data_IF_556682570411
#
_entry.id   IF_556682570411
#
_cell.length_a   1.000
_cell.length_b   1.000
_cell.length_c   1.000
_cell.angle_alpha   90.00
_cell.angle_beta   90.00
_cell.angle_gamma   90.00
#
_symmetry.space_group_name_H-M   'P 1'
#
loop_
_entity.id
_entity.type
_entity.pdbx_description
1 polymer ?
#
# COMPACT_ATOMS: atom_id res chain seq x y z
N UNK A 1 -5.26 -17.45 -28.23
CA UNK A 1 -3.90 -17.22 -27.79
C UNK A 1 -3.54 -17.83 -26.77
N UNK A 2 -1.95 -18.59 -26.47
CA UNK A 2 -1.78 -18.98 -25.30
C UNK A 2 -1.02 -18.51 -24.31
N UNK A 3 -0.76 -18.73 -22.84
CA UNK A 3 -0.12 -18.07 -21.94
C UNK A 3 1.05 -17.82 -22.23
N UNK A 4 2.19 -18.81 -23.35
CA UNK A 4 3.08 -18.86 -23.42
C UNK A 4 3.58 -17.72 -24.39
N UNK A 5 2.63 -17.31 -25.31
CA UNK A 5 2.69 -16.26 -25.91
C UNK A 5 2.18 -14.74 -25.16
N UNK A 6 1.47 -14.90 -24.78
CA UNK A 6 0.39 -13.42 -24.17
C UNK A 6 0.93 -13.44 -22.48
N UNK A 7 1.55 -14.25 -21.69
CA UNK A 7 1.04 -14.64 -20.10
C UNK A 7 0.15 -14.10 -20.04
N UNK A 8 0.31 -13.43 -18.83
CA UNK A 8 -1.60 -13.23 -17.62
C UNK A 8 -2.38 -12.22 -18.80
N UNK A 9 -2.01 -12.46 -20.03
CA UNK A 9 -2.67 -11.33 -20.85
C UNK A 9 -3.95 -12.62 -22.09
N UNK A 10 -3.38 -13.99 -21.63
CA UNK A 10 -4.11 -14.95 -22.09
C UNK A 10 -5.37 -14.89 -21.78
N UNK A 11 -5.99 -15.95 -22.89
CA UNK A 11 -7.31 -16.46 -22.55
C UNK A 11 -7.17 -17.58 -21.41
N UNK A 12 -6.19 -18.71 -21.64
CA UNK A 12 -5.76 -19.94 -21.06
C UNK A 12 -5.96 -19.14 -19.26
N UNK A 13 -5.85 -18.02 -18.86
CA UNK A 13 -6.28 -17.45 -17.49
C UNK A 13 -7.41 -17.52 -17.20
N UNK A 14 -8.28 -17.27 -18.07
CA UNK A 14 -10.29 -17.60 -17.76
C UNK A 14 -10.25 -19.16 -17.02
N UNK A 15 -9.54 -19.89 -17.58
CA UNK A 15 -9.21 -21.48 -17.08
C UNK A 15 -9.24 -21.12 -15.63
N UNK A 16 -7.41 -20.90 -15.61
CA UNK A 16 -6.73 -21.00 -14.59
C UNK A 16 -7.83 -19.95 -13.42
N UNK A 17 -7.93 -18.88 -13.99
CA UNK A 17 -8.93 -18.17 -12.83
C UNK A 17 -10.49 -19.20 -12.21
N UNK A 18 -11.11 -19.50 -13.60
CA UNK A 18 -11.86 -20.64 -13.17
C UNK A 18 -11.47 -21.93 -12.17
N UNK A 19 -10.68 -22.65 -12.47
CA UNK A 19 -10.01 -23.45 -11.49
C UNK A 19 -9.70 -23.00 -10.02
N UNK A 20 -9.25 -21.69 -10.09
CA UNK A 20 -8.93 -21.42 -8.67
C UNK A 20 -10.02 -21.02 -7.66
N UNK A 21 -10.90 -20.47 -8.34
CA UNK A 21 -12.29 -20.32 -7.84
C UNK A 21 -13.50 -21.42 -7.50
N UNK A 22 -13.20 -22.69 -8.31
CA UNK A 22 -14.08 -23.87 -7.97
C UNK A 22 -13.13 -25.07 -7.48
N UNK A 23 -11.96 -24.90 -7.32
CA UNK A 23 -11.16 -26.27 -6.73
C UNK A 23 -10.93 -26.33 -5.40
N UNK A 24 -10.58 -27.13 -4.97
CA UNK A 24 -10.31 -27.01 -3.21
C UNK A 24 -8.72 -27.46 -3.28
N UNK A 25 -8.07 -26.87 -2.69
CA UNK A 25 -8.40 -26.08 -1.03
C UNK A 25 -8.74 -24.31 -1.60
N UNK A 26 -8.26 -23.83 -2.94
CA UNK A 26 -8.47 -22.57 -2.94
C UNK A 26 -9.79 -21.59 -3.24
N UNK A 27 -10.80 -22.53 -3.63
CA UNK A 27 -12.01 -22.03 -3.46
C UNK A 27 -12.56 -21.64 -2.20
N UNK A 28 -12.29 -22.38 -1.00
CA UNK A 28 -12.84 -22.72 0.28
C UNK A 28 -12.15 -20.94 1.07
N UNK A 29 -10.71 -20.53 0.20
CA UNK A 29 -10.32 -19.70 1.11
C UNK A 29 -10.70 -18.11 0.51
N UNK A 30 -10.95 -18.62 -0.90
CA UNK A 30 -11.70 -17.48 -1.99
C UNK A 30 -13.06 -16.93 -1.55
N UNK A 31 -13.84 -18.16 -0.96
CA UNK A 31 -15.10 -17.92 -0.58
C UNK A 31 -15.57 -17.02 0.77
N UNK A 32 -14.21 -17.51 2.09
CA UNK A 32 -14.05 -16.55 2.56
C UNK A 32 -13.46 -15.45 2.70
N UNK A 33 -13.00 -15.00 1.73
CA UNK A 33 -12.39 -13.58 1.89
C UNK A 33 -13.42 -12.54 1.03
N UNK A 34 -14.30 -13.10 0.39
CA UNK A 34 -15.41 -13.14 0.01
C UNK A 34 -16.65 -12.59 0.92
N UNK A 35 -16.65 -13.12 1.82
CA UNK A 35 -17.55 -12.84 2.83
C UNK A 35 -17.00 -12.04 3.67
N UNK A 36 -15.41 -11.82 4.00
CA UNK A 36 -15.07 -10.42 4.41
C UNK A 36 -14.80 -9.45 3.65
N UNK A 37 -14.96 -9.78 2.22
CA UNK A 37 -14.74 -8.68 1.61
C UNK A 37 -16.95 -7.70 1.95
N UNK A 38 -17.57 -8.55 1.32
CA UNK A 38 -18.95 -8.16 1.99
C UNK A 38 -19.26 -7.69 3.12
N UNK A 39 -18.62 -8.02 4.22
CA UNK A 39 -18.26 -7.48 5.92
C UNK A 39 -18.19 -6.43 5.55
N UNK A 40 -17.00 -6.04 5.13
CA UNK A 40 -15.76 -4.78 4.70
C UNK A 40 -16.88 -3.48 4.27
N UNK A 41 -17.61 -3.82 3.11
CA UNK A 41 -18.72 -3.35 2.85
C UNK A 41 -19.84 -2.73 3.75
N UNK A 42 -20.38 -3.58 4.26
CA UNK A 42 -21.39 -3.40 5.43
C UNK A 42 -21.26 -2.25 6.33
N UNK A 43 -19.87 -2.39 6.68
CA UNK A 43 -18.98 -1.37 7.53
C UNK A 43 -19.20 -0.23 6.62
N UNK A 44 -18.66 0.00 5.90
CA UNK A 44 -18.83 1.29 4.60
C UNK A 44 -19.83 1.82 4.81
N UNK A 45 -21.36 0.90 4.43
CA UNK A 45 -22.21 1.14 3.77
C UNK A 45 -22.88 2.42 4.90
N UNK A 46 -22.58 2.36 6.21
CA UNK A 46 -23.66 3.01 7.14
C UNK A 46 -22.36 4.37 7.97
N UNK A 47 -21.48 3.76 7.54
CA UNK A 47 -20.40 4.96 8.06
C UNK A 47 -20.74 6.40 7.97
N UNK A 48 -20.80 7.19 8.82
CA UNK A 48 -20.66 8.80 8.56
C UNK A 48 -19.71 9.24 9.86
N UNK A 49 -19.25 10.36 9.24
CA UNK A 49 -18.41 11.00 10.34
C UNK A 49 -19.06 12.31 10.37
N UNK A 50 -18.49 13.42 11.03
CA UNK A 50 -18.76 14.79 11.45
C UNK A 50 -17.41 15.11 10.80
N UNK A 51 -17.44 16.23 9.47
CA UNK A 51 -16.44 16.87 9.14
C UNK A 51 -15.66 17.69 10.05
N UNK A 52 -15.86 17.90 11.05
CA UNK A 52 -14.92 18.42 12.45
C UNK A 52 -13.97 17.14 12.87
N UNK A 53 -14.49 16.29 12.68
CA UNK A 53 -13.23 14.95 13.21
C UNK A 53 -12.46 13.90 12.17
N UNK A 54 -11.29 15.14 12.01
CA UNK A 54 -10.18 14.80 11.36
C UNK A 54 -9.67 13.13 11.81
N UNK A 55 -9.41 12.78 12.21
CA UNK A 55 -9.10 11.69 13.08
C UNK A 55 -9.78 10.36 12.59
N UNK A 56 -11.38 10.58 13.01
CA UNK A 56 -12.55 9.48 12.15
C UNK A 56 -12.32 9.44 11.03
N UNK A 57 -12.42 10.54 9.97
CA UNK A 57 -13.04 11.13 8.54
C UNK A 57 -11.14 10.47 7.92
N UNK A 58 -10.47 10.85 7.98
CA UNK A 58 -9.05 9.60 7.75
C UNK A 58 -8.85 8.18 8.32
N UNK A 59 -9.52 7.66 9.33
CA UNK A 59 -9.95 6.19 9.77
C UNK A 59 -10.95 5.97 8.49
N UNK A 60 -11.91 6.61 8.09
CA UNK A 60 -12.71 6.04 6.90
C UNK A 60 -12.23 6.07 5.90
N UNK A 61 -11.60 7.05 5.70
CA UNK A 61 -10.56 7.28 4.14
C UNK A 61 -10.02 5.92 3.86
N UNK A 62 -8.93 5.59 5.33
CA UNK A 62 -7.92 4.98 5.23
C UNK A 62 -8.98 3.12 4.73
N UNK A 63 -9.58 2.99 5.87
CA UNK A 63 -10.72 1.67 5.58
C UNK A 63 -10.60 1.22 4.26
N UNK A 64 -11.43 2.64 3.23
CA UNK A 64 -11.53 2.39 1.94
C UNK A 64 -10.34 1.73 1.39
N UNK A 65 -9.31 2.77 1.55
CA UNK A 65 -7.94 1.89 0.46
C UNK A 65 -7.98 0.80 0.97
N UNK A 66 -7.36 0.59 2.62
CA UNK A 66 -7.20 -0.86 3.35
C UNK A 66 -8.65 -2.16 2.15
N UNK A 67 -9.75 -1.22 1.95
CA UNK A 67 -10.63 -2.39 1.42
C UNK A 67 -10.22 -2.49 0.01
N UNK A 68 -10.03 -1.72 -0.78
CA UNK A 68 -9.52 -1.62 -2.13
C UNK A 68 -8.30 -2.48 -1.92
N UNK A 69 -7.24 -2.31 -1.64
CA UNK A 69 -6.06 -3.12 -1.39
C UNK A 69 -6.10 -4.71 -1.25
N UNK A 70 -7.14 -4.94 -0.35
CA UNK A 70 -7.47 -6.15 -0.08
C UNK A 70 -8.74 -6.86 -1.10
N UNK A 71 -9.20 -6.25 -2.00
CA UNK A 71 -9.79 -6.33 -3.15
C UNK A 71 -8.73 -6.63 -4.42
N UNK A 72 -8.44 -5.44 -4.36
CA UNK A 72 -6.58 -6.07 -5.96
C UNK A 72 -5.83 -6.84 -5.60
N UNK A 73 -5.40 -7.29 -4.44
CA UNK A 73 -4.90 -8.55 -3.25
C UNK A 73 -5.49 -9.92 -4.49
N UNK A 74 -6.94 -10.06 -3.89
CA UNK A 74 -7.81 -10.93 -4.26
C UNK A 74 -7.87 -11.45 -5.84
N UNK A 75 -8.00 -9.90 -6.67
CA UNK A 75 -8.28 -9.86 -8.02
C UNK A 75 -6.66 -10.31 -9.02
N UNK A 76 -5.60 -10.07 -8.41
CA UNK A 76 -4.48 -10.31 -8.12
C UNK A 76 -3.86 -12.09 -8.55
N UNK A 77 -4.63 -12.56 -6.98
CA UNK A 77 -4.31 -13.91 -7.15
C UNK A 77 -4.82 -15.45 -7.70
N UNK A 78 -6.18 -14.27 -8.11
CA UNK A 78 -6.71 -15.10 -9.08
C UNK A 78 -6.42 -15.63 -10.21
N UNK A 79 -5.36 -14.40 -10.67
CA UNK A 79 -5.13 -14.42 -12.11
C UNK A 79 -3.67 -14.64 -11.79
N UNK A 80 -3.08 -15.52 -10.48
CA UNK A 80 -1.64 -15.90 -10.87
C UNK A 80 -0.86 -15.21 -10.73
N UNK A 81 -0.75 -13.53 -10.14
CA UNK A 81 -0.25 -12.40 -10.03
C UNK A 81 -0.02 -12.72 -8.28
N UNK A 82 0.95 -14.10 -7.76
CA UNK A 82 0.75 -13.64 -6.44
C UNK A 82 1.69 -12.81 -5.88
N UNK A 83 2.70 -12.48 -6.52
CA UNK A 83 3.75 -11.83 -5.88
C UNK A 83 3.26 -10.43 -5.43
N UNK A 84 2.62 -9.69 -6.88
CA UNK A 84 1.72 -8.48 -6.66
C UNK A 84 0.92 -8.71 -5.91
N UNK A 85 0.10 -9.42 -5.68
CA UNK A 85 -0.58 -9.43 -4.69
C UNK A 85 -0.52 -9.54 -3.23
N UNK A 86 0.80 -10.23 -2.85
CA UNK A 86 1.46 -9.80 -1.78
C UNK A 86 2.11 -8.19 -1.75
N UNK A 87 2.02 -8.10 -2.43
CA UNK A 87 3.05 -6.24 -2.72
C UNK A 87 1.90 -5.21 -2.28
N UNK A 88 0.53 -5.44 -2.82
CA UNK A 88 -0.53 -4.91 -2.88
C UNK A 88 -1.10 -5.11 -1.45
N UNK A 89 -1.11 -6.47 -0.97
CA UNK A 89 -1.83 -6.58 0.52
C UNK A 89 -1.09 -5.88 1.74
N UNK A 90 0.58 -5.48 1.40
CA UNK A 90 1.40 -4.95 1.98
C UNK A 90 1.30 -3.46 2.59
N UNK A 91 0.70 -3.03 1.23
CA UNK A 91 0.02 -1.35 1.28
C UNK A 91 -1.14 -1.35 2.29
N UNK A 92 -2.48 -2.32 2.38
CA UNK A 92 -3.12 -2.49 2.93
C UNK A 92 -3.07 -2.89 4.35
N UNK A 93 -2.08 -3.05 4.66
CA UNK A 93 -1.52 -3.37 5.96
C UNK A 93 -0.66 -2.15 6.29
N UNK A 94 -0.45 -1.62 6.04
CA UNK A 94 0.66 0.03 6.33
C UNK A 94 -1.04 0.79 7.17
N UNK A 95 -1.98 1.13 5.73
CA UNK A 95 -3.79 1.46 6.24
C UNK A 95 -4.02 0.61 7.37
N UNK A 96 -4.14 -0.35 7.58
CA UNK A 96 -4.71 -1.09 9.03
C UNK A 96 -3.81 -0.50 9.60
N UNK A 97 -2.24 -0.34 10.11
CA UNK A 97 -1.14 -0.11 11.34
C UNK A 97 -1.71 1.59 11.23
N UNK A 98 -2.12 2.32 10.53
CA UNK A 98 -2.16 3.69 10.54
C UNK A 98 -3.66 3.97 11.24
N UNK A 99 -5.16 2.86 10.91
CA UNK A 99 -5.94 2.68 11.50
C UNK A 99 -5.43 2.78 13.09
N UNK A 100 -4.79 1.93 13.32
CA UNK A 100 -4.38 1.21 14.39
C UNK A 100 -3.98 2.59 15.72
N UNK A 101 -3.20 3.18 15.13
CA UNK A 101 -2.75 4.10 15.42
C UNK A 101 -3.47 5.78 15.59
N UNK A 102 -4.52 6.01 14.56
CA UNK A 102 -5.56 6.99 15.06
C UNK A 102 -6.36 6.81 15.91
N UNK A 103 -6.75 5.14 15.76
CA UNK A 103 -7.62 5.39 17.15
C UNK A 103 -7.56 5.28 18.22
N UNK A 104 -6.58 4.75 19.13
CA UNK A 104 -6.41 5.49 20.62
C UNK A 104 -5.55 6.52 20.32
N UNK A 105 -4.86 7.45 19.46
CA UNK A 105 -4.24 8.77 19.50
C UNK A 105 -4.70 9.23 17.95
N UNK A 106 -5.90 10.71 18.18
CA UNK A 106 -6.21 11.89 17.23
C UNK A 106 -5.16 12.26 16.46
N UNK A 107 -3.93 12.62 17.37
CA UNK A 107 -3.43 13.41 17.79
C UNK A 107 -2.01 12.79 16.19
N UNK A 108 -2.35 11.26 16.11
CA UNK A 108 -1.53 10.81 14.66
C UNK A 108 -1.74 10.94 13.55
N UNK A 109 -3.02 11.77 13.52
CA UNK A 109 -3.29 12.41 11.85
C UNK A 109 -2.12 13.32 11.75
N UNK A 110 -1.49 14.27 12.43
CA UNK A 110 -0.49 15.26 12.51
C UNK A 110 0.79 14.85 11.85
N UNK A 111 1.47 13.55 12.19
CA UNK A 111 2.36 13.21 11.83
C UNK A 111 1.90 12.26 10.39
N UNK A 112 0.48 12.29 10.19
CA UNK A 112 0.22 11.60 8.42
C UNK A 112 0.42 13.13 7.32
N UNK A 113 0.09 14.31 8.59
CA UNK A 113 0.04 15.60 7.21
C UNK A 113 1.74 15.65 7.36
N UNK A 114 2.28 15.72 8.22
CA UNK A 114 4.01 16.00 8.02
C UNK A 114 4.72 14.92 6.65
N UNK A 115 4.32 13.79 7.56
CA UNK A 115 4.59 12.76 6.35
C UNK A 115 4.26 13.58 4.95
N UNK A 116 3.19 13.39 4.48
CA UNK A 116 2.65 13.54 3.10
C UNK A 116 3.65 14.80 2.92
N UNK A 117 3.77 16.05 3.48
CA UNK A 117 4.31 17.44 3.11
C UNK A 117 6.38 17.11 2.88
N UNK A 118 6.29 15.94 3.68
CA UNK A 118 8.00 15.89 4.03
C UNK A 118 8.22 14.98 2.49
N UNK A 119 6.96 13.89 1.85
CA UNK A 119 7.16 12.97 0.74
C UNK A 119 7.05 14.29 -0.56
N UNK A 120 6.13 15.12 -0.64
CA UNK A 120 6.08 16.27 -1.43
C UNK A 120 7.31 16.97 -1.76
N UNK A 121 7.77 17.28 -0.71
CA UNK A 121 9.06 18.19 -0.16
C UNK A 121 10.27 17.48 -0.91
N UNK A 122 10.46 16.00 -0.38
CA UNK A 122 11.13 14.76 -0.81
C UNK A 122 11.14 14.43 -2.70
N UNK A 123 10.26 14.72 -2.77
CA UNK A 123 10.23 14.46 -4.70
C UNK A 123 10.23 15.97 -5.26
N UNK A 124 10.14 16.98 -4.80
CA UNK A 124 10.49 18.13 -5.47
C UNK A 124 11.70 18.45 -5.44
N UNK A 125 12.60 18.12 -4.79
CA UNK A 125 13.94 18.16 -4.54
C UNK A 125 14.73 17.52 -5.32
N UNK A 126 14.36 15.83 -5.09
CA UNK A 126 15.22 15.01 -6.25
C UNK A 126 14.84 15.36 -7.76
N UNK A 127 14.13 16.42 -8.09
CA UNK A 127 14.16 17.12 -9.86
C UNK A 127 14.66 18.22 -9.61
N UNK A 128 14.47 19.12 -9.07
CA UNK A 128 15.45 20.30 -8.79
C UNK A 128 17.11 20.49 -8.94
N UNK A 129 17.17 18.88 -7.63
CA UNK A 129 18.92 19.26 -7.26
C UNK A 129 19.45 18.48 -8.67
N UNK A 130 18.61 18.03 -9.56
CA UNK A 130 18.95 17.21 -10.75
C UNK A 130 19.28 18.04 -12.12
N UNK A 131 20.30 18.37 -12.35
CA UNK A 131 20.61 19.50 -13.75
C UNK A 131 19.68 18.86 -14.97
N UNK A 132 19.69 17.32 -15.07
CA UNK A 132 19.30 16.65 -16.27
C UNK A 132 17.94 16.27 -16.16
N UNK A 133 17.43 16.39 -14.73
CA UNK A 133 15.73 16.11 -14.57
C UNK A 133 15.27 17.71 -15.03
N UNK A 134 15.86 18.81 -14.29
CA UNK A 134 15.39 19.83 -14.28
C UNK A 134 15.40 20.56 -15.36
N UNK A 135 16.10 20.32 -16.47
CA UNK A 135 15.77 20.60 -17.97
C UNK A 135 14.61 19.53 -18.58
N UNK A 136 14.49 18.28 -18.70
CA UNK A 136 13.11 18.13 -18.79
C UNK A 136 11.68 18.69 -18.88
N UNK A 137 11.55 19.24 -17.52
CA UNK A 137 10.03 20.36 -16.95
C UNK A 137 10.30 21.43 -17.58
N UNK A 138 8.68 21.57 -18.12
CA UNK A 138 8.49 23.02 -18.52
C UNK A 138 8.95 24.39 -17.12
N UNK A 139 9.21 25.53 -17.07
CA UNK A 139 9.10 26.29 -16.52
C UNK A 139 8.08 26.77 -15.50
N UNK A 140 6.74 26.69 -15.21
CA UNK A 140 5.84 26.28 -14.85
C UNK A 140 6.00 25.52 -13.98
N UNK A 141 5.65 23.82 -14.15
CA UNK A 141 6.03 22.85 -13.10
C UNK A 141 7.81 23.28 -12.15
N UNK A 142 8.58 23.94 -12.79
CA UNK A 142 9.68 24.11 -12.21
C UNK A 142 9.25 25.04 -10.73
N UNK A 143 8.20 26.16 -11.39
CA UNK A 143 8.16 27.05 -10.34
C UNK A 143 7.17 26.35 -9.08
N UNK A 144 6.39 25.67 -9.71
CA UNK A 144 5.21 24.37 -8.41
C UNK A 144 6.16 24.27 -7.78
N UNK A 145 7.17 23.24 -8.47
CA UNK A 145 8.08 22.46 -7.57
C UNK A 145 8.71 23.42 -6.27
N UNK A 146 9.39 24.35 -6.47
CA UNK A 146 10.00 25.52 -5.59
C UNK A 146 8.98 25.83 -4.77
N UNK A 147 7.76 26.87 -5.47
CA UNK A 147 6.87 27.16 -4.33
C UNK A 147 6.31 25.83 -3.43
N UNK A 148 6.45 24.17 -3.51
CA UNK A 148 5.93 22.89 -2.22
C UNK A 148 7.26 22.92 -1.41
N UNK A 149 8.61 23.37 -1.69
CA UNK A 149 9.94 23.31 -1.11
C UNK A 149 9.31 24.48 -0.32
N UNK A 150 9.58 25.48 -1.10
CA UNK A 150 9.12 26.96 0.15
C UNK A 150 7.89 26.90 1.11
N UNK A 151 7.08 26.28 0.58
CA UNK A 151 6.10 26.12 1.66
C UNK A 151 5.93 24.98 2.72
N UNK A 152 6.77 23.80 2.07
CA UNK A 152 6.78 22.83 3.68
C UNK A 152 8.02 23.95 4.49
N UNK A 153 9.47 24.38 4.01
CA UNK A 153 10.25 24.84 4.79
C UNK A 153 9.65 26.66 5.34
N UNK A 154 8.65 26.88 4.95
CA UNK A 154 8.10 27.93 6.07
C UNK A 154 7.40 26.93 7.11
N UNK A 155 6.57 26.38 6.82
CA UNK A 155 5.80 25.31 7.90
C UNK A 155 6.91 24.18 8.93
N UNK A 156 7.50 24.17 8.51
CA UNK A 156 8.98 23.51 9.37
C UNK A 156 9.36 24.75 10.43
N UNK A 157 9.97 25.97 9.67
CA UNK A 157 10.34 27.15 10.44
C UNK A 157 9.44 27.20 11.61
N UNK A 158 8.46 27.43 11.05
CA UNK A 158 7.49 28.37 12.19
C UNK A 158 6.92 26.88 13.12
N UNK A 159 6.81 25.76 13.18
CA UNK A 159 6.61 24.63 13.90
C UNK A 159 8.08 24.31 15.10
N UNK A 160 9.05 24.58 14.22
CA UNK A 160 10.34 25.18 15.02
C UNK A 160 11.15 23.32 14.72
N UNK A 161 10.39 22.39 13.92
CA UNK A 161 11.05 21.36 13.98
C UNK A 161 10.80 20.68 12.28
N UNK A 162 12.36 19.82 12.03
CA UNK A 162 11.90 19.38 10.65
C UNK A 162 10.93 18.09 10.19
N UNK A 163 9.64 18.43 9.27
CA UNK A 163 9.11 17.54 8.88
C UNK A 163 10.00 15.52 8.74
N UNK A 164 9.10 14.50 9.23
CA UNK A 164 9.93 13.15 8.87
C UNK A 164 8.87 12.38 8.40
N UNK A 165 9.13 11.40 7.43
CA UNK A 165 8.46 10.48 6.68
C UNK A 165 8.12 9.63 8.40
N UNK A 166 7.04 8.47 8.12
CA UNK A 166 6.56 7.58 9.25
C UNK A 166 7.61 6.53 9.05
N UNK A 167 8.32 5.96 10.11
CA UNK A 167 8.80 4.12 9.84
C UNK A 167 7.71 3.41 10.29
N UNK A 168 6.93 3.03 9.51
CA UNK A 168 5.93 2.32 9.86
C UNK A 168 5.79 1.07 10.71
N UNK A 169 7.06 -0.17 10.60
CA UNK A 169 7.66 -1.03 11.28
C UNK A 169 7.54 -0.14 13.32
N UNK A 170 8.54 0.76 13.19
CA UNK A 170 8.29 1.08 14.90
C UNK A 170 6.66 1.45 15.25
N UNK A 171 5.82 1.74 14.03
CA UNK A 171 4.82 2.50 14.48
C UNK A 171 3.80 0.92 14.42
N UNK A 172 4.10 0.06 13.89
CA UNK A 172 3.38 -1.00 13.67
C UNK A 172 3.80 -2.32 15.29
N UNK A 173 4.71 -2.25 15.42
CA UNK A 173 5.52 -2.73 17.18
C UNK A 173 4.89 -1.78 17.87
N UNK A 174 4.66 -0.87 18.05
CA UNK A 174 4.15 0.13 19.26
C UNK A 174 2.43 -0.21 19.13
N UNK A 175 1.73 -0.14 17.75
CA UNK A 175 0.17 -0.54 18.32
C UNK A 175 -0.43 -1.28 17.34
N UNK A 176 0.19 -2.67 17.01
CA UNK A 176 -0.30 -3.79 16.69
C UNK A 176 1.11 -4.76 16.35
N UNK A 177 1.92 -5.11 17.52
CA UNK A 177 2.61 -6.38 17.26
C UNK A 177 2.78 -7.54 16.46
N UNK A 178 1.37 -7.75 16.55
CA UNK A 178 0.74 -9.25 15.71
C UNK A 178 1.16 -9.07 14.59
N UNK A 179 0.03 -7.77 13.87
CA UNK A 179 -0.10 -7.54 13.07
C UNK A 179 1.60 -7.29 11.75
N UNK A 180 2.62 -6.70 12.62
CA UNK A 180 3.71 -5.99 12.52
C UNK A 180 4.60 -7.92 11.98
N UNK A 181 4.54 -8.96 12.94
CA UNK A 181 5.11 -10.53 12.67
C UNK A 181 4.08 -10.87 11.96
N UNK A 182 2.78 -10.81 11.68
CA UNK A 182 2.30 -12.02 11.23
C UNK A 182 2.02 -11.58 9.18
N UNK A 183 2.32 -10.11 9.05
CA UNK A 183 1.84 -9.75 7.67
C UNK A 183 2.58 -8.94 7.41
N UNK A 184 2.96 -7.53 8.04
CA UNK A 184 3.91 -6.97 7.54
C UNK A 184 4.92 -6.93 7.22
N UNK A 185 5.99 -7.67 7.96
CA UNK A 185 7.03 -8.25 7.53
C UNK A 185 7.60 -9.09 6.81
N UNK A 186 6.56 -10.25 6.92
CA UNK A 186 6.73 -11.73 5.70
C UNK A 186 6.09 -10.81 4.14
N UNK A 187 4.85 -9.71 4.56
CA UNK A 187 4.68 -9.47 2.96
C UNK A 187 6.11 -7.98 2.21
N UNK A 188 6.44 -8.12 3.23
CA UNK A 188 7.83 -6.62 2.57
C UNK A 188 8.70 -7.75 2.46
N UNK A 189 9.43 -8.99 2.76
CA UNK A 189 10.46 -9.61 2.77
C UNK A 189 9.88 -10.33 0.93
N UNK A 190 9.05 -10.69 0.97
CA UNK A 190 8.13 -12.08 0.03
C UNK A 190 7.76 -10.94 -1.18
N UNK A 191 7.17 -9.81 -1.09
CA UNK A 191 6.05 -9.05 -1.77
C UNK A 191 6.57 -7.58 -2.42
N UNK A 192 7.64 -7.30 -1.76
CA UNK A 192 8.07 -5.96 -1.94
C UNK A 192 9.69 -5.87 -1.89
N UNK A 193 10.06 -6.76 -1.50
CA UNK A 193 12.01 -6.45 -1.50
C UNK A 193 12.25 -7.48 -2.80
N UNK A 194 13.07 -6.84 -3.51
CA UNK A 194 13.71 -7.71 -4.87
C UNK A 194 14.44 -9.09 -4.19
N UNK A 195 14.52 -10.46 -3.72
CA UNK A 195 15.66 -11.33 -2.68
C UNK A 195 15.05 -12.37 -3.88
N UNK A 196 16.26 -12.79 -3.36
CA UNK A 196 16.32 -14.61 -3.70
C UNK A 196 15.39 -15.29 -3.68
N UNK A 197 15.07 -15.38 -2.23
CA UNK A 197 13.74 -15.77 -1.94
C UNK A 197 12.19 -15.23 -2.88
N UNK A 198 12.20 -14.22 -3.33
CA UNK A 198 11.51 -14.07 -4.00
C UNK A 198 10.93 -14.61 -5.87
N UNK A 199 12.23 -15.47 -5.94
CA UNK A 199 12.45 -16.15 -7.04
C UNK A 199 12.03 -17.22 -6.93
N UNK A 200 12.13 -18.10 -5.49
CA UNK A 200 11.52 -19.51 -5.25
C UNK A 200 10.24 -19.89 -5.68
N UNK A 201 9.37 -18.76 -5.77
CA UNK A 201 7.86 -18.90 -6.15
C UNK A 201 7.82 -19.27 -7.86
N UNK A 202 8.91 -18.85 -8.91
CA UNK A 202 9.30 -18.87 -9.90
C UNK A 202 10.06 -20.31 -10.49
N UNK A 203 10.86 -21.21 -9.30
CA UNK A 203 11.78 -22.45 -9.68
C UNK A 203 11.17 -23.67 -8.78
N UNK A 204 11.48 -24.24 -9.52
CA UNK A 204 11.87 -25.37 -8.94
C UNK A 204 13.37 -26.02 -8.48
N UNK A 205 13.79 -26.05 -7.11
CA UNK A 205 14.88 -26.25 -6.82
C UNK A 205 15.29 -27.49 -7.10
N UNK A 206 15.69 -28.08 -7.36
CA UNK A 206 16.90 -29.25 -7.61
C UNK A 206 17.22 -29.85 -6.02
N UNK A 207 17.79 -31.18 -5.83
CA UNK A 207 18.29 -31.73 -4.79
C UNK A 207 19.10 -31.19 -4.08
N UNK A 208 19.89 -30.27 -4.58
CA UNK A 208 21.30 -29.80 -4.50
C UNK A 208 20.96 -28.19 -4.23
N UNK A 209 19.62 -27.68 -4.13
CA UNK A 209 19.51 -26.21 -4.14
C UNK A 209 19.34 -25.36 -5.76
#
# INVERSE_FOLDING_TARGET
MSFEVDGFFSRDLELFQRAVRTTAPTKAWFDYALDLNRIGFDLLRNATTARSENAAFAIHGLFVRVHQSFQSALLLAERGLVGDARAVLRSGVEGTIAIYALHPDATFIDRLIEAHHYNQRKAARVLLDDPAYLAAYKAGDVAAMKAVVSSVDAMEKTKGAKFRDINWADVALKCCADLYQLMYRSLSSDGTHTTLNTLDRYVLADAKG
#
